data_IF_067021527868
#
_entry.id   IF_067021527868
#
_cell.length_a   1.000
_cell.length_b   1.000
_cell.length_c   1.000
_cell.angle_alpha   90.00
_cell.angle_beta   90.00
_cell.angle_gamma   90.00
#
_symmetry.space_group_name_H-M   'P 1'
#
loop_
_entity.id
_entity.type
_entity.pdbx_description
1 polymer ?
#
# COMPACT_ATOMS: atom_id res chain seq x y z
N UNK A 1 -0.34 -13.65 22.90
CA UNK A 1 0.81 -13.72 22.02
C UNK A 1 0.22 -12.50 20.67
N UNK A 2 1.18 -11.85 20.37
CA UNK A 2 0.54 -11.40 18.91
C UNK A 2 0.34 -12.36 17.88
N UNK A 3 1.25 -13.58 17.74
CA UNK A 3 0.72 -14.52 16.56
C UNK A 3 -1.07 -14.72 16.71
N UNK A 4 -1.60 -14.56 18.47
CA UNK A 4 -2.76 -15.42 18.52
C UNK A 4 -3.86 -14.18 18.26
N UNK A 5 -3.18 -13.28 18.33
CA UNK A 5 -4.38 -11.86 17.77
C UNK A 5 -4.32 -11.79 16.66
N UNK A 6 -3.36 -12.48 15.69
CA UNK A 6 -3.75 -12.10 14.07
C UNK A 6 -4.59 -13.86 13.68
N UNK A 7 -4.28 -14.85 13.92
CA UNK A 7 -5.28 -15.53 14.16
C UNK A 7 -6.78 -15.53 14.65
N UNK A 8 -6.75 -14.64 15.81
CA UNK A 8 -8.25 -14.80 16.34
C UNK A 8 -8.81 -13.48 15.05
N UNK A 9 -8.19 -12.43 14.40
CA UNK A 9 -8.38 -11.58 13.51
C UNK A 9 -8.86 -12.49 11.76
N UNK A 10 -8.06 -13.70 11.74
CA UNK A 10 -8.17 -14.33 10.05
C UNK A 10 -9.58 -14.91 10.63
N UNK A 11 -9.70 -15.48 11.63
CA UNK A 11 -11.05 -16.51 11.90
C UNK A 11 -12.25 -16.19 12.25
N UNK A 12 -11.82 -14.49 12.80
CA UNK A 12 -13.21 -13.73 12.45
C UNK A 12 -13.35 -13.49 11.31
N UNK A 13 -12.57 -12.90 10.11
CA UNK A 13 -12.60 -12.86 8.72
C UNK A 13 -13.06 -14.21 7.94
N UNK A 14 -12.65 -15.05 7.93
CA UNK A 14 -12.98 -16.58 8.01
C UNK A 14 -14.69 -16.92 7.99
N UNK A 15 -14.97 -16.66 9.34
CA UNK A 15 -16.34 -16.51 9.48
C UNK A 15 -17.03 -15.81 8.92
N UNK A 16 -17.30 -14.25 8.22
CA UNK A 16 -17.34 -13.82 7.16
C UNK A 16 -17.81 -14.09 5.78
N UNK A 17 -16.63 -14.08 5.61
CA UNK A 17 -16.18 -14.98 4.07
C UNK A 17 -15.32 -16.32 4.54
N UNK A 18 -15.84 -17.17 3.86
CA UNK A 18 -15.18 -18.42 3.83
C UNK A 18 -14.53 -18.83 2.86
N UNK A 19 -15.02 -18.05 0.75
CA UNK A 19 -14.14 -18.76 0.18
C UNK A 19 -12.55 -18.08 -0.11
N UNK A 20 -12.38 -18.54 -1.01
CA UNK A 20 -10.53 -18.24 -1.22
C UNK A 20 -10.60 -16.75 -1.77
N UNK A 21 -9.37 -15.98 -1.15
CA UNK A 21 -8.84 -14.48 -1.75
C UNK A 21 -7.69 -14.44 -2.69
N UNK A 22 -7.86 -14.72 -3.88
CA UNK A 22 -7.02 -14.15 -4.83
C UNK A 22 -5.41 -13.42 -4.52
N UNK A 23 -6.38 -11.64 -4.20
CA UNK A 23 -5.12 -10.56 -4.16
C UNK A 23 -5.58 -10.06 -3.17
N UNK A 24 -5.28 -9.30 -2.01
CA UNK A 24 -5.06 -8.14 -1.50
C UNK A 24 -4.88 -6.76 -1.62
N UNK A 25 -5.79 -5.73 -1.07
CA UNK A 25 -5.35 -4.38 -2.15
C UNK A 25 -5.49 -3.32 -0.93
N UNK A 26 -4.34 -2.85 -1.14
CA UNK A 26 -4.53 -1.57 0.31
C UNK A 26 -4.37 -0.35 -0.41
N UNK A 27 -5.48 0.55 0.01
CA UNK A 27 -5.91 1.65 -0.78
C UNK A 27 -5.18 2.43 0.00
N UNK A 28 -5.06 3.37 -0.13
CA UNK A 28 -4.14 4.92 0.39
C UNK A 28 -5.39 6.45 -0.18
N UNK A 29 -4.83 7.12 0.57
CA UNK A 29 -5.70 8.20 0.85
C UNK A 29 -5.84 8.86 -0.43
N UNK A 30 -7.02 8.99 -0.75
CA UNK A 30 -7.80 9.53 -1.89
C UNK A 30 -7.96 8.13 -3.08
N UNK A 31 -7.69 6.78 -2.71
CA UNK A 31 -7.86 6.09 -4.00
C UNK A 31 -8.80 5.17 -3.42
N UNK A 32 -9.70 5.35 -2.44
CA UNK A 32 -11.27 4.42 -1.86
C UNK A 32 -12.22 4.09 -3.12
N UNK A 33 -12.19 5.09 -3.93
CA UNK A 33 -12.94 4.47 -5.35
C UNK A 33 -12.69 3.09 -6.13
N UNK A 34 -11.81 2.67 -5.87
CA UNK A 34 -11.31 1.30 -6.51
C UNK A 34 -12.28 0.30 -5.68
N UNK A 35 -12.56 0.75 -3.86
CA UNK A 35 -12.85 -0.44 -3.69
C UNK A 35 -14.68 -0.48 -3.73
N UNK A 36 -15.29 0.89 -4.21
CA UNK A 36 -16.91 0.79 -5.12
C UNK A 36 -16.86 0.10 -6.44
N UNK A 37 -16.05 -0.38 -7.43
CA UNK A 37 -16.44 -1.15 -8.26
C UNK A 37 -16.21 -2.85 -7.89
N UNK A 38 -15.94 -3.21 -6.56
CA UNK A 38 -16.24 -4.42 -6.17
C UNK A 38 -17.60 -4.91 -6.17
N UNK A 39 -17.63 -6.02 -6.86
CA UNK A 39 -18.99 -7.08 -6.72
C UNK A 39 -19.48 -7.40 -6.14
N UNK A 40 -20.78 -7.60 -5.29
CA UNK A 40 -21.15 -8.55 -4.26
C UNK A 40 -20.19 -8.28 -3.19
N UNK A 41 -20.01 -7.16 -2.58
CA UNK A 41 -19.55 -6.91 -1.10
C UNK A 41 -19.63 -7.39 0.09
N UNK A 42 -18.55 -8.08 0.83
CA UNK A 42 -18.73 -8.43 2.14
C UNK A 42 -17.97 -7.44 2.56
N UNK A 43 -18.78 -6.42 3.27
CA UNK A 43 -18.15 -5.26 4.24
C UNK A 43 -17.80 -5.69 5.85
N UNK A 44 -16.96 -5.29 6.22
CA UNK A 44 -16.78 -5.73 7.76
C UNK A 44 -15.71 -4.45 8.13
N UNK A 45 -16.10 -4.04 9.10
CA UNK A 45 -15.39 -2.59 9.94
C UNK A 45 -14.11 -3.10 10.44
N UNK A 46 -13.40 -2.30 10.61
CA UNK A 46 -11.71 -2.56 11.52
C UNK A 46 -12.40 -3.15 13.24
N UNK A 47 -13.46 -1.65 13.13
CA UNK A 47 -13.39 -1.79 14.70
C UNK A 47 -13.98 -3.29 15.12
N UNK A 48 -14.69 -4.18 14.45
CA UNK A 48 -15.26 -5.62 14.63
C UNK A 48 -14.69 -6.63 14.35
N UNK A 49 -13.54 -6.41 13.79
CA UNK A 49 -12.19 -7.57 13.68
C UNK A 49 -11.43 -7.19 15.09
N UNK A 50 -11.54 -8.25 15.40
CA UNK A 50 -10.51 -8.34 16.96
C UNK A 50 -8.85 -7.93 16.65
N UNK A 51 -8.61 -7.50 18.02
CA UNK A 51 -7.12 -6.57 17.46
C UNK A 51 -6.55 -5.74 16.54
N UNK A 52 -7.93 -5.40 15.48
CA UNK A 52 -7.23 -4.46 14.08
C UNK A 52 -7.08 -3.01 14.84
N UNK A 53 -6.06 -2.45 14.27
CA UNK A 53 -5.89 -0.59 14.88
C UNK A 53 -7.53 -0.30 14.63
N UNK A 54 -7.70 0.90 14.73
CA UNK A 54 -8.76 1.90 14.46
C UNK A 54 -8.25 2.54 13.90
N UNK A 55 -8.84 3.02 11.81
CA UNK A 55 -8.19 4.65 11.18
C UNK A 55 -8.25 5.34 12.30
N UNK A 56 -7.52 6.72 12.23
CA UNK A 56 -8.00 7.89 12.65
C UNK A 56 -7.85 8.83 11.87
N UNK A 57 -7.36 8.90 10.61
CA UNK A 57 -7.10 9.50 9.48
C UNK A 57 -8.33 10.04 8.75
N UNK A 58 -8.63 11.44 8.52
CA UNK A 58 -10.07 11.68 7.49
C UNK A 58 -9.88 10.88 5.95
N UNK A 59 -10.86 10.62 5.78
CA UNK A 59 -10.90 10.11 4.57
C UNK A 59 -11.09 8.64 4.44
N UNK A 60 -10.18 7.91 5.07
CA UNK A 60 -9.94 6.36 5.74
C UNK A 60 -11.05 5.76 5.90
N UNK A 61 -12.42 4.95 5.28
CA UNK A 61 -13.72 4.65 5.78
C UNK A 61 -13.67 3.28 7.33
N UNK A 62 -12.12 2.99 7.24
CA UNK A 62 -12.05 1.97 8.08
C UNK A 62 -12.83 0.81 7.69
N UNK A 63 -12.34 0.34 6.82
CA UNK A 63 -13.36 -1.26 6.25
C UNK A 63 -12.91 -1.93 5.56
N UNK A 64 -12.73 -3.22 5.95
CA UNK A 64 -12.25 -4.56 4.84
C UNK A 64 -13.69 -4.80 3.88
N UNK A 65 -13.23 -4.59 2.84
CA UNK A 65 -14.55 -5.12 1.80
C UNK A 65 -14.00 -6.39 0.66
N UNK A 66 -14.50 -6.83 0.89
CA UNK A 66 -14.19 -8.70 0.31
C UNK A 66 -15.05 -9.08 -0.50
N UNK A 67 -14.61 -9.02 -2.27
CA UNK A 67 -15.49 -9.39 -3.35
C UNK A 67 -14.86 -9.88 -4.68
N UNK A 68 -15.91 -9.32 -5.51
CA UNK A 68 -15.39 -9.89 -6.91
C UNK A 68 -14.88 -8.59 -7.92
N UNK A 69 -13.31 -8.66 -8.32
CA UNK A 69 -13.42 -7.39 -9.49
C UNK A 69 -13.08 -8.65 -10.53
N UNK A 70 -14.07 -8.60 -12.03
CA UNK A 70 -13.17 -9.48 -12.75
C UNK A 70 -13.93 -10.55 -12.37
N UNK A 71 -12.93 -11.39 -12.65
CA UNK A 71 -12.90 -12.95 -12.34
C UNK A 71 -11.43 -12.94 -10.82
N UNK A 72 -11.16 -12.02 -10.46
CA UNK A 72 -10.42 -12.39 -8.84
C UNK A 72 -11.57 -11.77 -7.69
N UNK A 73 -11.67 -13.19 -6.48
CA UNK A 73 -11.79 -12.48 -5.53
C UNK A 73 -10.69 -11.54 -4.25
N UNK A 74 -11.04 -10.44 -4.40
CA UNK A 74 -10.25 -9.52 -3.82
C UNK A 74 -11.01 -9.05 -2.18
N UNK A 75 -10.00 -8.73 -1.05
CA UNK A 75 -9.79 -8.44 0.12
C UNK A 75 -9.29 -6.84 -0.03
N UNK A 76 -10.14 -6.06 0.09
CA UNK A 76 -9.65 -4.67 -0.35
C UNK A 76 -9.52 -3.56 1.09
N UNK A 77 -8.62 -3.14 1.87
CA UNK A 77 -8.91 -2.41 2.95
C UNK A 77 -9.03 -0.94 2.22
N UNK A 78 -10.27 -0.04 2.90
CA UNK A 78 -10.25 0.82 2.60
C UNK A 78 -9.92 1.96 3.13
N UNK A 79 -9.19 2.00 3.35
CA UNK A 79 -8.25 3.08 4.32
C UNK A 79 -7.23 1.99 5.03
N UNK A 80 -5.90 2.49 5.79
CA UNK A 80 -4.44 1.63 5.52
C UNK A 80 -4.30 2.36 7.08
N UNK A 81 -3.61 2.11 7.86
CA UNK A 81 -2.71 2.03 9.49
C UNK A 81 -1.75 3.21 9.02
N UNK A 82 -1.16 3.78 9.98
CA UNK A 82 0.10 4.88 9.33
C UNK A 82 0.45 4.95 10.83
N UNK A 83 1.94 5.03 10.62
CA UNK A 83 3.18 5.32 12.12
C UNK A 83 2.54 6.21 12.85
N UNK A 84 2.28 7.58 11.88
CA UNK A 84 2.03 8.83 12.68
C UNK A 84 0.97 8.98 13.43
N UNK A 85 0.30 7.93 13.30
CA UNK A 85 -1.39 7.71 14.37
C UNK A 85 -1.23 6.96 15.58
N UNK A 86 0.42 6.88 15.79
CA UNK A 86 0.51 6.30 17.38
C UNK A 86 0.59 4.74 17.35
N UNK A 87 0.33 3.83 16.51
CA UNK A 87 0.49 2.76 16.72
C UNK A 87 1.97 2.38 16.30
N UNK A 88 2.64 1.33 16.70
CA UNK A 88 3.86 0.44 16.62
C UNK A 88 3.80 -0.37 15.05
N UNK A 89 5.06 -0.48 14.85
CA UNK A 89 4.83 -1.36 13.47
C UNK A 89 4.31 -2.33 12.97
N UNK A 90 4.49 -3.21 14.05
CA UNK A 90 3.48 -4.44 14.34
C UNK A 90 1.88 -4.26 14.24
N UNK A 91 1.44 -3.23 15.02
CA UNK A 91 0.40 -2.86 14.65
C UNK A 91 -0.26 -2.40 13.34
N UNK A 92 0.51 -1.21 13.00
CA UNK A 92 0.05 -0.98 11.29
C UNK A 92 0.47 -2.07 10.57
N UNK A 93 1.08 -2.92 10.78
CA UNK A 93 1.24 -3.94 9.54
C UNK A 93 0.67 -5.34 9.61
N UNK A 94 -0.25 -5.60 11.19
CA UNK A 94 -1.01 -7.05 11.38
C UNK A 94 -2.12 -7.40 10.34
N UNK A 95 -2.80 -6.20 9.59
CA UNK A 95 -3.62 -6.92 8.10
C UNK A 95 -2.88 -7.15 7.48
N UNK A 96 -1.51 -6.97 7.07
CA UNK A 96 -0.58 -8.12 5.59
C UNK A 96 -0.23 -9.42 6.93
N UNK A 97 -0.14 -9.27 8.16
CA UNK A 97 0.12 -11.16 8.52
C UNK A 97 -1.24 -11.54 8.36
N UNK A 98 -2.19 -10.97 8.87
CA UNK A 98 -3.81 -11.55 8.59
C UNK A 98 -4.12 -11.92 7.31
N UNK A 99 -4.17 -11.31 6.06
CA UNK A 99 -3.95 -11.71 4.83
C UNK A 99 -3.23 -12.51 4.35
N UNK A 100 -1.74 -12.82 5.12
CA UNK A 100 -1.13 -14.24 4.69
C UNK A 100 -1.38 -15.54 5.60
N UNK A 101 -2.26 -14.99 6.36
CA UNK A 101 -2.62 -16.46 8.14
C UNK A 101 -3.88 -16.69 6.90
N UNK A 102 -4.68 -15.67 5.85
CA UNK A 102 -5.82 -16.09 5.02
C UNK A 102 -5.73 -17.07 4.31
N UNK A 103 -4.02 -17.09 3.55
CA UNK A 103 -3.77 -17.54 2.38
C UNK A 103 -3.39 -17.23 1.09
N UNK A 104 -3.80 -15.74 1.72
CA UNK A 104 -3.53 -15.25 0.38
C UNK A 104 -2.38 -14.91 -0.05
N UNK A 105 -1.67 -14.62 -1.49
CA UNK A 105 -0.08 -14.79 -2.16
C UNK A 105 0.31 -13.20 -3.02
N UNK A 106 -1.18 -12.66 -3.26
CA UNK A 106 -0.35 -12.10 -3.98
C UNK A 106 -1.19 -10.63 -3.10
N UNK A 107 -0.10 -9.33 -3.25
CA UNK A 107 -0.48 -7.96 -2.56
C UNK A 107 -0.44 -6.49 -3.61
N UNK A 108 -1.56 -5.95 -3.38
CA UNK A 108 -1.36 -4.96 -4.28
C UNK A 108 -1.67 -3.63 -3.03
N UNK A 109 -0.09 -3.04 -3.25
CA UNK A 109 -0.09 -1.90 -2.18
C UNK A 109 -0.35 -0.67 -2.79
N UNK A 110 -1.35 0.46 -2.59
CA UNK A 110 -1.35 1.46 -3.34
C UNK A 110 -0.96 3.26 -2.74
N UNK A 111 -0.29 4.27 -3.23
CA UNK A 111 -0.70 5.30 -1.88
C UNK A 111 -0.46 6.36 -2.77
N UNK A 112 -0.32 7.85 -2.00
CA UNK A 112 -0.03 9.04 -2.48
C UNK A 112 0.95 9.58 -2.39
N UNK A 113 1.77 10.05 -3.14
CA UNK A 113 3.30 10.45 -2.78
C UNK A 113 3.79 11.89 -3.27
N UNK A 114 4.57 12.28 -2.32
CA UNK A 114 5.18 13.77 -2.91
C UNK A 114 6.56 12.90 -3.85
N UNK A 115 6.42 13.37 -5.34
CA UNK A 115 7.37 13.66 -6.51
C UNK A 115 8.77 13.99 -6.10
N UNK A 116 9.99 13.16 -6.24
CA UNK A 116 11.16 14.09 -5.99
C UNK A 116 12.30 14.16 -7.10
N UNK A 117 11.63 13.40 -8.04
CA UNK A 117 12.45 13.10 -9.58
C UNK A 117 12.03 14.13 -10.51
N UNK A 118 12.63 14.88 -11.15
CA UNK A 118 12.18 15.99 -11.46
C UNK A 118 11.18 15.93 -12.81
N UNK A 119 10.83 14.57 -13.38
CA UNK A 119 9.81 14.01 -14.63
C UNK A 119 8.77 13.90 -13.87
N UNK A 120 8.67 12.97 -12.49
CA UNK A 120 7.35 13.09 -11.62
C UNK A 120 6.62 14.20 -11.15
N UNK A 121 4.99 14.50 -12.16
CA UNK A 121 4.57 15.50 -11.99
C UNK A 121 2.81 15.13 -11.29
N UNK A 122 2.39 15.76 -10.58
CA UNK A 122 0.97 15.45 -10.13
C UNK A 122 0.16 14.90 -11.33
N UNK A 123 -0.66 13.92 -10.43
CA UNK A 123 -1.16 12.72 -11.66
C UNK A 123 0.14 11.66 -12.26
N UNK A 124 0.86 11.26 -12.02
CA UNK A 124 1.82 10.56 -12.71
C UNK A 124 1.50 9.39 -11.61
N UNK A 125 1.37 8.39 -12.49
CA UNK A 125 0.91 6.96 -11.63
C UNK A 125 2.78 6.09 -11.86
N UNK A 126 3.02 6.16 -10.74
CA UNK A 126 4.18 4.88 -10.78
C UNK A 126 4.43 3.92 -10.12
N UNK A 127 5.04 2.56 -10.86
CA UNK A 127 5.06 1.10 -10.39
C UNK A 127 6.46 1.30 -9.65
N UNK A 128 5.99 0.92 -8.24
CA UNK A 128 7.28 1.23 -7.53
C UNK A 128 8.64 0.09 -7.40
N UNK A 129 9.64 0.17 -7.62
CA UNK A 129 10.94 -0.64 -7.81
C UNK A 129 11.49 -0.78 -7.03
N UNK A 130 11.81 -0.27 -6.27
CA UNK A 130 12.20 -0.59 -4.74
C UNK A 130 12.08 0.58 -3.52
N UNK A 131 12.24 0.69 -2.58
CA UNK A 131 12.81 1.41 -1.30
C UNK A 131 13.54 1.61 -0.41
N UNK A 132 13.27 3.36 -0.34
CA UNK A 132 14.28 3.10 1.12
C UNK A 132 13.98 3.80 2.78
N UNK A 133 14.50 2.64 3.48
CA UNK A 133 13.46 3.08 4.81
C UNK A 133 14.55 3.16 6.29
N UNK A 134 15.84 3.88 5.59
CA UNK A 134 16.35 3.78 6.87
C UNK A 134 16.55 4.14 8.16
N UNK A 135 15.27 5.43 7.91
CA UNK A 135 14.69 5.91 8.91
C UNK A 135 13.36 5.96 9.81
N UNK A 136 13.38 4.43 9.57
CA UNK A 136 11.80 3.37 10.17
C UNK A 136 12.04 2.71 10.68
N UNK A 137 11.33 2.52 11.94
CA UNK A 137 11.91 1.06 12.44
C UNK A 137 11.18 -0.09 12.09
N UNK A 138 12.21 -1.23 11.78
CA UNK A 138 11.68 -2.42 11.04
C UNK A 138 10.59 -3.33 11.78
N UNK A 139 9.77 -3.25 11.07
CA UNK A 139 8.30 -4.46 11.64
C UNK A 139 8.79 -5.62 11.87
N UNK A 140 9.83 -5.92 11.78
CA UNK A 140 10.12 -7.22 11.76
C UNK A 140 10.73 -7.77 13.16
N UNK A 141 11.31 -6.00 13.91
CA UNK A 141 12.29 -5.95 15.48
C UNK A 141 11.11 -6.84 15.83
N UNK A 142 12.21 -7.62 17.17
CA UNK A 142 11.89 -8.27 18.46
C UNK A 142 11.49 -10.24 17.92
N UNK A 143 10.94 -10.68 18.92
CA UNK A 143 10.82 -12.27 18.25
C UNK A 143 10.69 -12.53 16.56
N UNK A 144 11.16 -13.71 15.91
CA UNK A 144 10.64 -13.66 14.60
C UNK A 144 9.03 -14.80 15.02
N UNK A 145 8.21 -14.71 13.82
CA UNK A 145 6.99 -15.30 13.77
C UNK A 145 7.64 -16.51 12.62
N UNK A 146 8.10 -17.46 12.98
CA UNK A 146 8.60 -18.64 12.22
C UNK A 146 7.94 -19.07 11.44
N UNK A 147 5.92 -18.97 11.71
CA UNK A 147 5.14 -19.65 10.88
C UNK A 147 5.25 -18.55 9.64
N UNK A 148 5.43 -17.05 9.87
CA UNK A 148 4.96 -16.55 8.67
C UNK A 148 6.74 -16.14 7.91
N UNK A 149 7.96 -16.77 8.21
CA UNK A 149 9.03 -16.43 7.32
C UNK A 149 10.25 -16.49 8.63
N UNK A 150 11.32 -16.62 7.85
CA UNK A 150 12.76 -17.10 8.42
C UNK A 150 13.29 -15.27 8.84
N UNK A 151 13.73 -15.86 9.78
CA UNK A 151 14.57 -14.53 10.79
C UNK A 151 14.88 -13.30 9.97
N UNK A 152 15.83 -14.02 8.75
CA UNK A 152 16.21 -12.76 7.97
C UNK A 152 16.22 -13.19 6.31
N UNK A 153 15.27 -12.31 6.22
CA UNK A 153 14.47 -12.40 4.72
C UNK A 153 15.39 -11.69 3.57
N UNK A 154 15.82 -12.29 2.75
CA UNK A 154 15.86 -11.46 1.35
C UNK A 154 14.83 -10.72 0.85
N UNK A 155 15.30 -9.58 0.84
CA UNK A 155 14.68 -8.14 0.30
C UNK A 155 15.53 -8.12 -1.45
N UNK A 156 16.01 -8.61 -1.74
CA UNK A 156 16.66 -8.39 -3.17
C UNK A 156 15.15 -7.92 -4.51
N UNK A 157 14.24 -8.72 -4.55
CA UNK A 157 13.28 -8.54 -5.13
C UNK A 157 12.07 -8.26 -4.19
N UNK A 158 11.39 -6.87 -3.60
CA UNK A 158 10.58 -7.14 -2.56
C UNK A 158 9.35 -6.43 -3.34
N UNK A 159 9.25 -5.89 -4.37
CA UNK A 159 8.69 -5.81 -5.49
C UNK A 159 8.49 -6.51 -6.51
N UNK A 160 7.82 -7.38 -6.59
CA UNK A 160 7.93 -8.70 -7.21
C UNK A 160 8.34 -8.01 -9.29
N UNK A 161 9.45 -8.32 -9.15
CA UNK A 161 9.43 -8.26 -10.54
C UNK A 161 8.59 -8.44 -11.89
N UNK A 162 8.32 -9.56 -11.47
CA UNK A 162 6.83 -10.28 -12.96
C UNK A 162 5.78 -9.38 -12.75
N UNK A 163 5.08 -9.18 -11.58
CA UNK A 163 4.10 -7.80 -10.94
C UNK A 163 4.59 -6.90 -11.92
N UNK A 164 5.38 -6.22 -11.77
CA UNK A 164 6.14 -4.85 -12.41
C UNK A 164 5.88 -4.86 -13.92
N UNK A 165 6.36 -5.86 -14.60
CA UNK A 165 6.46 -6.27 -15.90
C UNK A 165 5.24 -6.45 -16.22
N UNK A 166 3.97 -7.25 -15.43
CA UNK A 166 2.89 -7.57 -15.79
C UNK A 166 1.97 -6.61 -15.80
N UNK A 167 2.26 -5.25 -14.61
CA UNK A 167 1.65 -3.64 -14.18
C UNK A 167 1.93 -2.71 -15.99
N UNK A 168 3.21 -2.85 -16.21
CA UNK A 168 3.59 -2.46 -17.53
C UNK A 168 2.56 -2.52 -18.57
N UNK A 169 3.07 -3.81 -18.64
CA UNK A 169 1.96 -4.79 -19.79
C UNK A 169 0.33 -3.72 -20.15
N UNK A 170 -0.17 -4.28 -19.00
CA UNK A 170 -1.73 -3.66 -18.23
C UNK A 170 -2.07 -2.77 -18.73
N UNK A 171 -0.66 -1.67 -18.18
CA UNK A 171 -1.17 -0.19 -18.23
C UNK A 171 -0.95 0.31 -19.92
N UNK A 172 0.29 -0.45 -21.22
CA UNK A 172 -0.36 -0.27 -22.70
C UNK A 172 -1.87 -0.37 -22.73
N UNK A 173 -2.02 -2.04 -22.62
CA UNK A 173 -3.50 -2.31 -22.59
C UNK A 173 -4.54 -1.12 -23.18
N UNK A 174 -4.52 -0.24 -21.59
CA UNK A 174 -5.72 0.46 -21.19
C UNK A 174 -4.90 1.52 -21.62
N UNK A 175 -3.98 1.94 -22.33
CA UNK A 175 -3.52 3.13 -22.58
C UNK A 175 -3.18 4.32 -21.19
N UNK A 176 -2.68 3.94 -20.38
CA UNK A 176 -2.37 4.70 -19.25
C UNK A 176 -0.97 4.69 -19.16
N UNK A 177 -0.39 5.85 -19.29
CA UNK A 177 1.21 6.10 -18.90
C UNK A 177 1.33 5.85 -17.18
N UNK A 178 2.21 4.49 -17.61
CA UNK A 178 3.20 4.77 -15.80
C UNK A 178 4.65 4.78 -15.71
N UNK A 179 5.18 4.96 -14.84
CA UNK A 179 6.83 5.27 -14.73
C UNK A 179 7.04 4.28 -13.78
N UNK A 180 8.61 4.10 -13.41
CA UNK A 180 8.69 2.79 -12.28
C UNK A 180 9.80 4.27 -11.18
N UNK A 181 9.78 3.67 -10.28
CA UNK A 181 10.28 4.16 -9.37
C UNK A 181 10.48 3.92 -7.87
N UNK A 182 12.12 4.79 -7.28
CA UNK A 182 12.07 3.96 -6.34
C UNK A 182 11.49 5.13 -4.63
N UNK A 183 10.52 4.11 -3.70
CA UNK A 183 9.87 4.80 -3.06
C UNK A 183 10.63 5.14 -1.70
N UNK A 184 10.77 6.37 -1.03
CA UNK A 184 11.61 6.67 -0.11
C UNK A 184 10.69 7.04 1.20
N UNK A 185 10.31 5.87 2.46
CA UNK A 185 9.88 6.28 3.58
C UNK A 185 9.94 7.52 4.38
N UNK A 186 8.69 7.88 4.80
CA UNK A 186 9.13 9.14 5.74
C UNK A 186 8.22 8.79 7.01
N UNK A 187 8.69 9.31 8.45
CA UNK A 187 7.79 9.23 9.33
C UNK A 187 6.32 10.16 9.66
N UNK A 188 6.24 10.77 8.90
CA UNK A 188 5.00 11.53 9.15
C UNK A 188 4.99 12.15 10.89
N UNK A 189 3.81 13.11 11.17
CA UNK A 189 3.01 13.88 10.52
C UNK A 189 3.22 14.42 9.51
N UNK A 190 4.11 15.33 9.81
CA UNK A 190 4.93 16.33 9.23
C UNK A 190 5.07 15.66 7.60
N UNK A 191 5.08 16.75 7.00
CA UNK A 191 6.55 16.84 5.58
C UNK A 191 7.38 17.03 5.63
N UNK A 192 8.41 16.57 4.92
CA UNK A 192 9.72 16.70 4.61
C UNK A 192 9.85 18.16 4.75
N UNK A 193 11.29 18.50 5.04
CA UNK A 193 11.83 19.47 4.88
C UNK A 193 12.88 19.54 3.21
N UNK A 194 12.78 20.88 3.06
CA UNK A 194 13.49 20.65 1.83
C UNK A 194 15.02 20.41 1.54
N UNK A 195 15.08 19.99 2.91
CA UNK A 195 16.75 19.29 3.12
C UNK A 195 17.16 18.23 3.08
N UNK A 196 15.94 17.84 3.85
CA UNK A 196 15.32 16.01 3.51
C UNK A 196 15.06 15.68 2.28
N UNK A 197 14.28 16.22 1.52
CA UNK A 197 14.24 15.83 -0.03
C UNK A 197 15.80 15.94 -0.61
N UNK A 198 16.65 17.20 -0.95
CA UNK A 198 17.71 17.02 -1.38
C UNK A 198 18.44 15.77 -0.81
N UNK A 199 18.35 15.57 0.65
CA UNK A 199 19.43 14.71 0.65
C UNK A 199 18.86 13.12 0.44
N UNK A 200 17.21 12.68 0.56
CA UNK A 200 16.49 11.52 -0.26
C UNK A 200 17.32 11.34 -1.57
N UNK A 201 16.70 12.51 -2.35
CA UNK A 201 17.01 12.38 -4.09
C UNK A 201 18.87 12.68 -4.02
N UNK A 202 19.57 12.38 -3.33
CA UNK A 202 20.99 12.37 -3.61
C UNK A 202 21.12 10.53 -3.21
N UNK A 203 20.01 10.48 -2.27
CA UNK A 203 20.42 8.71 -2.04
C UNK A 203 19.56 7.34 -2.78
N UNK A 204 18.94 8.33 -3.82
CA UNK A 204 18.35 7.62 -5.46
C UNK A 204 17.09 7.41 -4.78
N UNK A 205 16.01 8.27 -3.86
CA UNK A 205 14.73 8.17 -3.93
C UNK A 205 13.98 8.93 -5.04
N UNK A 206 12.82 8.46 -5.80
CA UNK A 206 12.41 8.83 -6.65
C UNK A 206 10.97 9.87 -6.52
N UNK A 207 10.58 9.27 -4.65
CA UNK A 207 9.13 9.62 -4.30
C UNK A 207 9.21 9.59 -2.92
N UNK A 208 8.62 10.18 -2.44
CA UNK A 208 8.33 9.99 -0.88
C UNK A 208 7.15 9.98 0.12
N UNK A 209 6.84 9.15 1.07
CA UNK A 209 5.40 9.40 1.60
C UNK A 209 5.39 8.39 2.94
N UNK A 210 4.52 8.17 3.69
CA UNK A 210 3.96 8.32 4.93
C UNK A 210 4.05 6.48 5.58
N UNK A 211 3.97 5.58 4.10
CA UNK A 211 3.35 4.46 4.25
C UNK A 211 3.83 3.10 3.24
N UNK A 212 3.40 1.90 2.81
CA UNK A 212 3.42 1.04 1.67
C UNK A 212 4.70 0.29 2.59
N UNK A 213 5.84 0.90 2.61
CA UNK A 213 7.31 -0.03 3.04
C UNK A 213 6.85 -1.11 4.30
N UNK A 214 6.35 -0.64 5.32
CA UNK A 214 6.21 -1.37 6.07
C UNK A 214 5.08 -2.86 5.90
N UNK A 215 4.40 -2.40 5.22
CA UNK A 215 3.70 -3.81 4.11
C UNK A 215 4.01 -4.56 3.42
N UNK A 216 4.98 -3.73 2.79
CA UNK A 216 5.46 -4.84 1.65
C UNK A 216 6.77 -5.30 2.59
N UNK A 217 7.90 -5.23 3.32
CA UNK A 217 8.35 -5.88 4.11
C UNK A 217 8.14 -6.85 4.56
N UNK A 218 6.64 -6.91 5.60
CA UNK A 218 6.04 -7.80 6.17
C UNK A 218 5.54 -9.12 5.39
N UNK A 219 4.55 -8.18 4.33
CA UNK A 219 4.42 -8.92 3.03
C UNK A 219 5.76 -9.78 2.29
N UNK A 220 6.79 -9.54 2.48
CA UNK A 220 7.91 -10.33 1.60
C UNK A 220 8.30 -11.16 2.76
N UNK A 221 8.44 -10.70 3.91
CA UNK A 221 8.86 -11.72 4.72
C UNK A 221 8.04 -12.80 4.73
N UNK A 222 6.35 -12.94 4.76
CA UNK A 222 5.03 -13.93 4.33
C UNK A 222 5.34 -14.71 2.73
N UNK A 223 6.53 -14.58 2.29
CA UNK A 223 6.20 -14.96 0.87
C UNK A 223 5.18 -14.17 0.44
N UNK A 224 4.69 -13.35 0.16
CA UNK A 224 4.00 -12.63 -0.78
C UNK A 224 4.29 -12.36 -1.77
N UNK A 225 3.95 -12.35 -2.76
CA UNK A 225 4.17 -11.26 -4.32
C UNK A 225 3.67 -10.37 -4.00
N UNK A 226 4.27 -8.87 -4.23
CA UNK A 226 3.90 -7.35 -4.32
C UNK A 226 3.86 -6.79 -5.40
N UNK A 227 2.79 -6.12 -5.11
CA UNK A 227 2.51 -4.56 -6.52
C UNK A 227 2.62 -3.58 -5.62
N UNK A 228 3.71 -2.45 -6.12
CA UNK A 228 3.46 -1.64 -5.28
C UNK A 228 3.58 -0.17 -6.55
N UNK A 229 1.72 0.46 -6.60
CA UNK A 229 1.74 1.58 -6.93
C UNK A 229 1.61 2.97 -6.55
N UNK A 230 2.29 4.06 -6.47
CA UNK A 230 2.29 5.28 -6.52
C UNK A 230 1.50 6.20 -7.08
N UNK A 231 0.74 6.69 -6.68
CA UNK A 231 -0.06 7.92 -7.46
C UNK A 231 1.02 9.31 -6.70
N UNK A 232 1.79 10.04 -7.34
CA UNK A 232 2.32 11.52 -6.81
C UNK A 232 0.99 12.80 -7.10
N UNK A 233 0.85 13.02 -6.33
CA UNK A 233 -0.27 14.15 -6.01
C UNK A 233 0.61 15.27 -5.89
N UNK A 234 1.64 15.25 -5.52
CA UNK A 234 2.62 16.83 -5.01
C UNK A 234 4.03 16.62 -5.78
N UNK A 235 4.81 18.01 -6.05
CA UNK A 235 6.27 18.13 -5.99
C UNK A 235 6.57 18.05 -4.69
N UNK A 236 7.40 17.21 -4.04
CA UNK A 236 8.06 16.98 -2.90
C UNK A 236 8.24 18.48 -2.15
N UNK A 237 8.49 19.03 -0.80
CA UNK A 237 8.68 20.04 -0.41
C UNK A 237 10.45 20.77 -0.91
N UNK A 238 10.08 21.84 -1.46
CA UNK A 238 10.91 22.62 -2.07
C UNK A 238 11.34 22.27 -3.53
N UNK A 239 10.56 21.90 -3.91
CA UNK A 239 10.73 21.56 -5.71
C UNK A 239 9.35 22.31 -6.27
N UNK A 240 8.25 22.67 -5.79
CA UNK A 240 7.96 23.62 -6.15
C UNK A 240 7.78 25.04 -5.64
N UNK A 241 7.04 26.14 -5.73
CA UNK A 241 6.88 27.31 -5.07
C UNK A 241 5.60 27.24 -3.65
N UNK A 242 4.51 25.93 -4.03
CA UNK A 242 3.75 26.19 -3.52
C UNK A 242 4.06 25.58 -1.98
N UNK A 243 3.12 25.47 -0.96
CA UNK A 243 3.16 24.91 0.17
C UNK A 243 2.41 23.84 0.33
N UNK A 244 2.82 23.08 0.82
CA UNK A 244 1.77 21.92 0.58
C UNK A 244 1.09 21.46 1.68
N UNK A 245 -0.22 21.43 0.71
CA UNK A 245 -1.08 20.54 2.19
C UNK A 245 -2.41 19.37 1.78
N UNK A 246 -2.64 18.83 2.49
CA UNK A 246 -3.48 17.83 2.69
C UNK A 246 -4.87 17.57 1.38
N UNK A 247 -5.28 19.05 1.39
CA UNK A 247 -6.27 19.26 0.31
C UNK A 247 -5.88 19.31 -1.15
N UNK A 248 -4.76 19.59 -1.22
CA UNK A 248 -4.53 19.47 -2.73
C UNK A 248 -4.10 18.31 -3.07
N UNK A 249 -3.28 17.56 -1.98
CA UNK A 249 -3.23 15.72 -2.14
C UNK A 249 -4.48 15.03 -2.46
N UNK A 250 -5.58 15.20 -2.02
CA UNK A 250 -6.62 14.95 -2.00
C UNK A 250 -7.54 15.14 -3.51
N UNK A 251 -7.73 16.68 -3.94
CA UNK A 251 -8.23 16.86 -5.05
C UNK A 251 -7.09 16.23 -6.55
N UNK A 252 -5.66 16.08 -6.19
CA UNK A 252 -4.80 15.27 -7.31
C UNK A 252 -5.03 14.28 -7.65
N UNK A 253 -5.61 13.30 -6.26
CA UNK A 253 -5.72 11.97 -6.28
C UNK A 253 -6.89 11.69 -6.96
N UNK A 254 -8.32 12.63 -6.99
CA UNK A 254 -9.40 12.68 -7.16
C UNK A 254 -9.33 12.60 -8.78
N UNK A 255 -8.53 13.23 -9.65
CA UNK A 255 -8.49 13.86 -10.80
C UNK A 255 -7.53 12.38 -11.39
N UNK A 256 -6.85 11.69 -10.92
CA UNK A 256 -6.49 10.34 -11.39
C UNK A 256 -6.61 9.02 -11.25
N UNK A 257 -7.97 9.27 -10.18
CA UNK A 257 -8.45 8.02 -9.96
C UNK A 257 -8.92 7.16 -10.99
N UNK A 258 -9.92 7.58 -12.28
CA UNK A 258 -10.75 6.60 -13.06
C UNK A 258 -9.50 6.14 -14.35
N UNK A 259 -8.45 6.65 -13.94
CA UNK A 259 -6.70 5.58 -14.66
C UNK A 259 -6.33 4.76 -13.67
N UNK A 260 -6.64 4.89 -12.78
CA UNK A 260 -5.84 4.16 -11.66
C UNK A 260 -6.73 2.85 -11.29
N UNK A 261 -7.77 2.93 -11.32
CA UNK A 261 -8.92 1.91 -11.30
C UNK A 261 -9.36 1.55 -12.44
N UNK A 262 -8.80 1.61 -13.85
CA UNK A 262 -8.71 1.50 -15.24
C UNK A 262 -7.32 0.11 -15.01
N UNK A 263 -6.50 0.84 -14.40
CA UNK A 263 -4.90 0.15 -14.80
C UNK A 263 -5.23 -0.93 -13.69
N UNK A 264 -5.58 -0.94 -12.56
CA UNK A 264 -5.40 -1.93 -11.27
C UNK A 264 -6.16 -3.24 -11.44
N UNK A 265 -7.95 -2.66 -12.35
CA UNK A 265 -8.96 -3.82 -13.16
C UNK A 265 -8.27 -4.63 -13.94
N UNK A 266 -7.68 -3.76 -15.11
CA UNK A 266 -6.60 -4.95 -15.98
C UNK A 266 -5.47 -5.40 -16.00
N UNK A 267 -4.97 -5.24 -14.44
CA UNK A 267 -3.48 -5.72 -13.83
C UNK A 267 -4.07 -7.17 -13.43
N UNK A 268 -5.58 -7.16 -12.54
CA UNK A 268 -6.46 -8.23 -12.09
C UNK A 268 -6.39 -9.41 -13.10
N UNK A 269 -7.07 -8.25 -13.98
CA UNK A 269 -7.43 -9.77 -15.23
C UNK A 269 -6.68 -10.52 -15.90
N UNK A 270 -5.21 -9.70 -16.32
CA UNK A 270 -4.05 -10.42 -16.31
C UNK A 270 -3.62 -10.63 -15.41
N UNK A 271 -3.47 -11.27 -14.26
CA UNK A 271 -2.80 -11.82 -13.08
C UNK A 271 -3.35 -13.53 -12.84
#
# INVERSE_FOLDING_TARGET
MYIDEIYAARDYIQSRYKNPIDVAIVLGSGLGPLADVINEPVEIDYKDIPYFPVSTVPGHAGKLIIGEIGDKTVACMKGRFHFYEGYDMQKVTMPIRVFSALGIKNLIVTNACGGVRDDLNPGQIVIISDHLSFMMPSPLRGPNLDDFGPRFKDMTDVYTSTLRSLAFESAKKVNVDVKEGVYCFFKGPQFETPAEIRAFKTLGADMVGMSTVPEAIVARHSDMKILGISLVTNKAAGLSNNELNHIEVMEAANSAEERLVKLVKQILEDM
#
